data_IF_621148873421
#
_entry.id   IF_621148873421
#
_cell.length_a   1.000
_cell.length_b   1.000
_cell.length_c   1.000
_cell.angle_alpha   90.00
_cell.angle_beta   90.00
_cell.angle_gamma   90.00
#
_symmetry.space_group_name_H-M   'P 1'
#
loop_
_entity.id
_entity.type
_entity.pdbx_description
1 polymer ?
#
# COMPACT_ATOMS: atom_id res chain seq x y z
N UNK A 1 -20.39 8.19 -1.63
CA UNK A 1 -19.82 6.63 -1.02
C UNK A 1 -21.03 6.15 -2.31
N UNK A 2 -20.70 5.28 -3.15
CA UNK A 2 -21.78 4.89 -4.40
C UNK A 2 -21.87 3.46 -3.44
N UNK A 3 -23.43 3.18 -3.67
CA UNK A 3 -23.41 1.89 -3.44
C UNK A 3 -25.13 1.44 -4.28
N UNK A 4 -24.47 0.04 -4.68
CA UNK A 4 -25.50 -0.71 -5.55
C UNK A 4 -25.82 -2.08 -5.10
N UNK A 5 -27.53 -2.43 -5.07
CA UNK A 5 -27.69 -4.04 -5.16
C UNK A 5 -26.67 -5.02 -6.09
N UNK A 6 -26.13 -5.99 -5.13
CA UNK A 6 -25.18 -7.32 -6.10
C UNK A 6 -25.95 -7.56 -7.39
N UNK A 7 -27.07 -8.35 -7.29
CA UNK A 7 -28.07 -8.03 -8.54
C UNK A 7 -27.73 -7.29 -9.86
N UNK A 8 -27.49 -5.74 -9.22
CA UNK A 8 -27.68 -5.18 -10.35
C UNK A 8 -25.60 -4.92 -11.11
N UNK A 9 -24.75 -6.19 -10.46
CA UNK A 9 -23.73 -6.53 -11.37
C UNK A 9 -23.83 -7.21 -12.53
N UNK A 10 -24.92 -8.28 -12.48
CA UNK A 10 -25.13 -8.86 -13.36
C UNK A 10 -25.77 -8.26 -14.82
N UNK A 11 -26.69 -6.64 -14.54
CA UNK A 11 -26.75 -6.16 -15.84
C UNK A 11 -26.27 -5.23 -15.79
N UNK A 12 -25.12 -4.15 -15.32
CA UNK A 12 -24.92 -3.38 -15.45
C UNK A 12 -23.58 -3.51 -14.64
N UNK A 13 -22.50 -4.48 -15.61
CA UNK A 13 -21.47 -4.94 -15.02
C UNK A 13 -19.88 -4.13 -15.76
N UNK A 14 -20.21 -4.00 -17.15
CA UNK A 14 -19.68 -3.13 -18.00
C UNK A 14 -19.65 -1.05 -17.42
N UNK A 15 -20.83 -0.96 -16.83
CA UNK A 15 -21.19 0.58 -16.63
C UNK A 15 -20.37 0.69 -14.85
N UNK A 16 -20.34 -0.27 -14.06
CA UNK A 16 -19.53 -0.25 -12.93
C UNK A 16 -18.31 -0.43 -12.97
N UNK A 17 -17.71 -1.46 -13.84
CA UNK A 17 -16.26 -1.57 -14.54
C UNK A 17 -15.80 -0.12 -14.92
N UNK A 18 -16.68 0.70 -15.66
CA UNK A 18 -16.06 2.12 -16.08
C UNK A 18 -15.99 3.19 -14.76
N UNK A 19 -17.10 3.10 -14.17
CA UNK A 19 -17.16 4.25 -13.07
C UNK A 19 -15.94 3.64 -12.08
N UNK A 20 -15.65 2.75 -11.58
CA UNK A 20 -14.35 1.98 -11.02
C UNK A 20 -13.15 2.58 -11.47
N UNK A 21 -13.03 2.54 -13.07
CA UNK A 21 -11.57 2.80 -13.77
C UNK A 21 -11.25 4.45 -14.05
N UNK A 22 -12.44 4.94 -14.46
CA UNK A 22 -12.60 6.54 -14.44
C UNK A 22 -12.69 7.53 -13.31
N UNK A 23 -13.49 6.64 -12.32
CA UNK A 23 -13.24 7.97 -11.13
C UNK A 23 -12.05 7.18 -9.68
N UNK A 24 -11.71 5.85 -9.77
CA UNK A 24 -10.77 5.66 -8.98
C UNK A 24 -11.26 5.55 -8.23
N UNK A 25 -12.56 5.44 -7.82
CA UNK A 25 -13.30 5.24 -6.26
C UNK A 25 -13.93 3.58 -6.32
N UNK A 26 -14.37 3.07 -5.05
CA UNK A 26 -15.11 1.99 -5.00
C UNK A 26 -15.91 1.79 -4.90
N UNK A 27 -17.32 1.29 -5.35
CA UNK A 27 -18.58 0.60 -5.16
C UNK A 27 -18.74 -0.23 -4.03
N UNK A 28 -19.62 -0.20 -3.37
CA UNK A 28 -20.10 -0.90 -2.61
C UNK A 28 -21.50 -1.52 -2.79
N UNK A 29 -21.37 -2.97 -2.81
CA UNK A 29 -22.26 -3.93 -3.19
C UNK A 29 -23.14 -4.00 -1.76
N UNK A 30 -24.39 -4.14 -1.47
CA UNK A 30 -25.59 -4.79 -0.96
C UNK A 30 -26.33 -5.89 -1.32
N UNK A 31 -26.55 -6.74 -0.33
CA UNK A 31 -26.77 -8.49 -0.02
C UNK A 31 -28.13 -7.76 1.01
N UNK A 32 -29.37 -8.27 0.40
CA UNK A 32 -30.85 -7.70 1.08
C UNK A 32 -30.60 -6.52 1.91
N UNK A 33 -29.88 -6.03 1.33
CA UNK A 33 -29.75 -4.35 2.31
C UNK A 33 -28.93 -3.94 3.39
N UNK A 34 -28.02 -5.31 3.41
CA UNK A 34 -26.71 -4.96 3.99
C UNK A 34 -25.37 -5.28 3.30
N UNK A 35 -24.59 -4.09 3.65
CA UNK A 35 -23.32 -4.03 3.12
C UNK A 35 -22.41 -5.91 3.11
N UNK A 36 -21.89 -6.46 1.83
CA UNK A 36 -21.40 -7.26 1.51
C UNK A 36 -19.90 -7.38 0.70
N UNK A 37 -19.90 -6.33 -0.41
CA UNK A 37 -18.93 -6.61 -1.03
C UNK A 37 -18.50 -5.28 -1.51
N UNK A 38 -17.50 -4.67 -1.31
CA UNK A 38 -16.91 -3.76 -2.41
C UNK A 38 -15.82 -4.03 -3.99
N UNK A 39 -16.15 -3.38 -5.09
CA UNK A 39 -15.60 -3.29 -6.20
C UNK A 39 -14.89 -2.30 -6.03
N UNK A 40 -14.00 -2.09 -6.72
CA UNK A 40 -12.76 -1.28 -7.11
C UNK A 40 -12.10 -1.85 -8.40
N UNK A 41 -11.20 -0.74 -8.94
CA UNK A 41 -10.36 -0.82 -10.49
C UNK A 41 -8.98 -1.61 -9.96
N UNK A 42 -8.61 -2.72 -10.49
CA UNK A 42 -7.19 -3.33 -9.98
C UNK A 42 -6.08 -2.42 -9.45
N UNK A 43 -5.84 -1.34 -10.40
CA UNK A 43 -4.47 0.07 -10.33
C UNK A 43 -5.19 0.56 -9.39
N UNK A 44 -6.15 1.27 -9.26
CA UNK A 44 -6.96 1.98 -8.40
C UNK A 44 -6.76 0.93 -6.61
N UNK A 45 -6.89 -0.06 -6.82
CA UNK A 45 -6.46 -0.56 -5.32
C UNK A 45 -5.17 -0.97 -4.96
N UNK A 46 -4.42 -1.42 -6.05
CA UNK A 46 -3.25 -1.41 -6.19
C UNK A 46 -2.46 -0.16 -5.63
N UNK A 47 -2.64 0.66 -6.09
CA UNK A 47 -2.02 2.49 -5.47
C UNK A 47 -2.33 2.44 -4.39
N UNK A 48 -3.91 1.94 -3.75
CA UNK A 48 -4.74 2.73 -2.54
C UNK A 48 -3.50 1.33 -1.79
N UNK A 49 -3.15 -0.01 -1.51
CA UNK A 49 -2.42 -0.55 -0.64
C UNK A 49 -0.60 -0.06 -0.93
N UNK A 50 -0.22 0.55 -2.01
CA UNK A 50 1.33 0.70 -1.61
C UNK A 50 1.29 2.31 -1.10
N UNK A 51 -0.28 3.53 -1.19
CA UNK A 51 0.12 4.29 -0.50
C UNK A 51 -0.38 4.00 1.15
N UNK A 52 -1.12 3.42 1.74
CA UNK A 52 -1.13 2.98 3.38
C UNK A 52 0.03 1.85 3.65
N UNK A 53 0.95 1.31 2.59
CA UNK A 53 2.06 0.65 3.28
C UNK A 53 3.40 1.61 3.41
N UNK A 54 3.16 2.55 2.72
CA UNK A 54 3.90 3.83 3.04
C UNK A 54 3.61 4.71 3.78
N UNK A 55 2.65 4.87 4.20
CA UNK A 55 2.11 5.62 5.29
C UNK A 55 2.74 4.73 6.54
N UNK A 56 2.13 3.65 7.18
CA UNK A 56 2.66 2.66 7.93
C UNK A 56 3.85 2.64 8.34
N UNK A 57 5.08 2.74 7.29
CA UNK A 57 6.62 2.58 7.17
C UNK A 57 6.81 4.56 8.26
N UNK A 58 6.16 5.32 7.40
CA UNK A 58 6.22 7.03 7.79
C UNK A 58 6.02 6.69 9.25
N UNK A 59 5.06 6.51 9.44
CA UNK A 59 4.17 6.70 11.01
C UNK A 59 5.58 5.50 12.12
N UNK A 60 5.44 4.29 11.72
CA UNK A 60 7.12 3.72 12.18
C UNK A 60 8.08 4.33 12.10
N UNK A 61 8.79 5.06 11.05
CA UNK A 61 10.37 6.17 10.86
C UNK A 61 9.81 7.57 12.36
N UNK A 62 8.77 8.18 11.94
CA UNK A 62 8.36 9.24 12.67
C UNK A 62 8.20 8.94 14.63
N UNK A 63 7.32 7.37 14.56
CA UNK A 63 7.29 7.12 16.43
C UNK A 63 9.10 6.70 16.80
N UNK A 64 9.66 6.57 15.59
CA UNK A 64 11.11 6.10 16.25
C UNK A 64 11.91 7.45 16.39
N UNK A 65 11.78 8.49 15.60
CA UNK A 65 12.42 9.66 15.65
C UNK A 65 11.79 10.28 16.85
N UNK A 66 9.92 10.24 17.09
CA UNK A 66 9.81 10.99 18.48
C UNK A 66 10.69 10.20 19.64
N UNK A 67 11.24 8.72 19.87
CA UNK A 67 11.94 7.78 20.69
C UNK A 67 13.36 8.40 20.56
N UNK A 68 13.63 9.29 19.98
CA UNK A 68 14.89 10.12 20.27
C UNK A 68 16.00 9.02 19.23
N UNK A 69 15.56 8.22 18.45
CA UNK A 69 16.28 7.42 17.31
C UNK A 69 16.63 8.21 16.59
N UNK A 70 18.22 8.02 16.27
CA UNK A 70 18.98 9.46 15.07
C UNK A 70 18.69 8.69 13.62
N UNK A 71 17.60 9.14 12.54
CA UNK A 71 18.57 8.63 12.00
C UNK A 71 20.08 8.55 10.63
N UNK A 72 20.43 8.37 9.73
CA UNK A 72 21.85 8.38 9.27
C UNK A 72 21.49 9.23 8.08
N UNK A 73 22.75 10.12 7.78
CA UNK A 73 22.69 10.28 6.51
C UNK A 73 22.91 9.54 5.37
N UNK A 74 23.01 9.75 3.88
CA UNK A 74 23.63 9.15 3.30
C UNK A 74 25.00 8.69 3.03
N UNK A 75 25.81 9.55 3.70
CA UNK A 75 27.22 9.58 3.41
C UNK A 75 27.59 8.18 4.80
N UNK A 76 26.63 8.46 5.65
CA UNK A 76 26.85 7.92 7.49
C UNK A 76 26.36 6.06 6.74
N UNK A 77 26.08 6.04 5.87
CA UNK A 77 24.79 5.15 5.79
C UNK A 77 25.84 3.85 4.70
N UNK A 78 26.19 4.81 3.50
CA UNK A 78 27.38 4.09 2.71
C UNK A 78 28.72 3.88 3.14
N UNK A 79 29.13 4.47 3.99
CA UNK A 79 30.59 4.03 4.92
C UNK A 79 29.70 3.00 5.87
N UNK A 80 28.78 2.78 6.35
CA UNK A 80 28.60 1.69 7.18
C UNK A 80 28.39 0.34 6.44
N UNK A 81 27.83 0.70 5.11
CA UNK A 81 27.56 -0.84 4.08
C UNK A 81 28.91 -1.37 3.66
N UNK A 82 29.91 0.17 3.01
CA UNK A 82 31.11 -0.49 2.73
C UNK A 82 31.73 -1.04 3.99
N UNK A 83 31.80 -0.60 4.82
CA UNK A 83 32.87 -1.66 6.01
C UNK A 83 31.85 -2.95 6.44
N UNK A 84 30.77 -3.31 6.58
CA UNK A 84 30.16 -4.71 6.23
C UNK A 84 30.25 -5.40 5.30
N UNK A 85 30.43 -4.72 4.00
CA UNK A 85 30.72 -6.07 3.05
C UNK A 85 31.82 -6.14 3.45
N UNK A 86 32.95 -5.12 3.16
CA UNK A 86 34.36 -5.79 3.58
C UNK A 86 34.86 -6.82 4.62
N UNK A 87 34.14 -6.55 5.96
CA UNK A 87 34.12 -7.78 7.15
C UNK A 87 33.37 -9.16 6.61
N UNK A 88 32.44 -9.28 5.97
CA UNK A 88 31.68 -10.55 5.36
C UNK A 88 32.33 -10.95 4.34
N UNK A 89 33.18 -10.01 3.37
CA UNK A 89 33.94 -10.90 2.49
C UNK A 89 35.45 -11.42 2.55
N UNK A 90 35.90 -10.76 3.87
CA UNK A 90 37.08 -11.48 4.87
C UNK A 90 36.80 -12.51 5.54
N UNK A 91 35.74 -11.82 6.36
CA UNK A 91 35.02 -13.56 7.58
C UNK A 91 35.10 -14.21 6.65
N UNK A 92 34.64 -14.43 5.36
CA UNK A 92 34.35 -15.92 4.44
C UNK A 92 36.01 -16.48 3.94
N UNK A 93 37.29 -15.84 4.37
CA UNK A 93 38.24 -16.04 3.60
C UNK A 93 39.18 -16.75 4.30
N UNK A 94 38.83 -17.02 6.13
CA UNK A 94 39.19 -18.01 7.01
C UNK A 94 38.70 -19.11 6.82
#
# INVERSE_FOLDING_TARGET
MKIKPSAAIRKNYNEISTLCKETGEPVYLTKNGEGDLVVMDIEAFRRRESMLRLREALVAVEEDRLAGKKGFSIDELDGLMQKTIREVADGKRK
#
